data_IF_709942632104
#
_entry.id   IF_709942632104
#
_cell.length_a   1.000
_cell.length_b   1.000
_cell.length_c   1.000
_cell.angle_alpha   90.00
_cell.angle_beta   90.00
_cell.angle_gamma   90.00
#
_symmetry.space_group_name_H-M   'P 1'
#
loop_
_entity.id
_entity.type
_entity.pdbx_description
1 polymer ?
#
# COMPACT_ATOMS: atom_id res chain seq x y z
N UNK A 1 14.43 -5.04 3.62
CA UNK A 1 13.79 -3.77 4.36
C UNK A 1 12.35 -3.57 3.65
N UNK A 2 12.05 -3.47 2.46
CA UNK A 2 11.08 -3.42 1.07
C UNK A 2 9.76 -4.15 2.84
N UNK A 3 9.29 -5.10 3.06
CA UNK A 3 8.41 -5.57 3.72
C UNK A 3 7.96 -4.86 5.25
N UNK A 4 9.20 -4.37 5.64
CA UNK A 4 9.15 -3.12 6.88
C UNK A 4 8.26 -2.18 6.66
N UNK A 5 9.28 -1.49 5.34
CA UNK A 5 8.83 0.38 5.03
C UNK A 5 7.03 -0.26 4.45
N UNK A 6 6.68 -1.49 3.58
CA UNK A 6 5.25 -1.53 3.37
C UNK A 6 4.45 -1.57 4.24
N UNK A 7 4.87 -2.56 5.31
CA UNK A 7 4.33 -2.58 6.61
C UNK A 7 3.89 -1.52 7.74
N UNK A 8 4.66 -0.58 7.78
CA UNK A 8 4.92 0.81 8.63
C UNK A 8 3.74 1.96 7.52
N UNK A 9 4.04 1.77 6.05
CA UNK A 9 3.25 2.71 4.64
C UNK A 9 1.55 2.10 5.05
N UNK A 10 1.07 0.59 4.99
CA UNK A 10 0.23 0.57 5.05
C UNK A 10 -0.47 1.20 6.69
N UNK A 11 0.40 1.00 7.48
CA UNK A 11 -0.83 1.04 8.98
C UNK A 11 -0.53 2.67 8.72
N UNK A 12 0.48 3.59 8.60
CA UNK A 12 -0.16 4.86 8.07
C UNK A 12 -1.23 5.01 7.17
N UNK A 13 -1.46 4.29 6.07
CA UNK A 13 -2.53 4.75 5.07
C UNK A 13 -3.86 4.06 6.25
N UNK A 14 -3.91 3.28 7.17
CA UNK A 14 -5.28 2.38 7.66
C UNK A 14 -5.40 4.06 8.92
N UNK A 15 -4.29 4.28 9.47
CA UNK A 15 -4.34 5.36 10.16
C UNK A 15 -4.95 6.85 9.97
N UNK A 16 -4.93 7.06 8.45
CA UNK A 16 -5.50 8.12 7.60
C UNK A 16 -6.74 7.79 7.14
N UNK A 17 -6.58 6.63 7.06
CA UNK A 17 -8.32 6.48 6.56
C UNK A 17 -9.13 6.82 7.94
N UNK A 18 -8.74 6.11 8.96
CA UNK A 18 -9.50 6.01 10.55
C UNK A 18 -9.41 7.51 10.92
N UNK A 19 -9.34 8.30 11.02
CA UNK A 19 -8.92 9.74 10.82
C UNK A 19 -9.88 10.20 10.20
N UNK A 20 -10.48 10.40 8.87
CA UNK A 20 -10.67 10.91 7.69
C UNK A 20 -12.37 10.11 8.14
N UNK A 21 -13.15 8.66 8.27
CA UNK A 21 -14.37 8.42 8.62
C UNK A 21 -14.44 8.94 10.39
N UNK A 22 -13.95 9.25 11.05
CA UNK A 22 -14.17 9.30 12.76
C UNK A 22 -14.90 10.82 12.68
N UNK A 23 -16.07 10.98 12.89
CA UNK A 23 -17.12 11.85 13.16
C UNK A 23 -17.80 11.47 14.00
N UNK A 24 -18.16 12.15 14.87
CA UNK A 24 -19.41 11.38 16.03
C UNK A 24 -20.23 10.12 15.51
N UNK A 25 -18.92 9.71 16.25
CA UNK A 25 -19.34 7.58 15.93
C UNK A 25 -18.83 7.02 14.37
N UNK A 26 -17.96 5.93 14.45
CA UNK A 26 -18.03 4.98 13.39
C UNK A 26 -18.92 4.51 12.71
N UNK A 27 -19.70 5.25 11.69
CA UNK A 27 -20.45 4.78 10.24
C UNK A 27 -19.39 3.51 9.52
N UNK A 28 -19.94 2.19 9.59
CA UNK A 28 -19.63 1.67 8.44
C UNK A 28 -18.90 2.02 7.10
N UNK A 29 -20.12 2.96 6.30
CA UNK A 29 -20.68 3.26 4.89
C UNK A 29 -19.15 4.57 5.03
N UNK A 30 -18.87 5.04 5.73
CA UNK A 30 -17.86 6.05 6.10
C UNK A 30 -16.61 5.49 5.93
N UNK A 31 -16.57 4.88 7.03
CA UNK A 31 -14.97 3.57 6.98
C UNK A 31 -15.15 3.49 5.30
N UNK A 32 -16.01 2.96 4.52
CA UNK A 32 -15.85 2.47 3.51
C UNK A 32 -15.70 3.19 2.47
N UNK A 33 -16.09 4.54 2.39
CA UNK A 33 -15.91 5.96 0.89
C UNK A 33 -14.86 6.03 1.90
N UNK A 34 -14.33 6.68 2.71
CA UNK A 34 -12.86 7.06 3.12
C UNK A 34 -11.62 5.97 2.58
N UNK A 35 -11.49 4.81 2.99
CA UNK A 35 -11.14 3.68 2.47
C UNK A 35 -10.94 3.94 0.67
N UNK A 36 -11.93 3.92 0.10
CA UNK A 36 -12.02 3.85 -1.03
C UNK A 36 -11.22 5.52 -1.55
N UNK A 37 -12.01 6.57 -1.29
CA UNK A 37 -11.15 7.27 -1.51
C UNK A 37 -9.55 7.64 -1.23
N UNK A 38 -8.95 7.15 -0.20
CA UNK A 38 -7.38 7.50 0.31
C UNK A 38 -6.83 6.03 -0.46
N UNK A 39 -7.35 4.73 -1.14
CA UNK A 39 -7.25 4.13 -1.60
C UNK A 39 -6.95 4.11 -3.17
N UNK A 40 -7.61 5.64 -3.58
CA UNK A 40 -7.66 6.02 -5.20
C UNK A 40 -6.41 7.20 -5.07
N UNK A 41 -6.40 7.75 -3.92
CA UNK A 41 -5.28 8.93 -3.99
C UNK A 41 -3.84 8.41 -4.02
N UNK A 42 -3.52 7.05 -3.39
CA UNK A 42 -2.69 6.48 -3.51
C UNK A 42 -2.43 6.02 -4.74
N UNK A 43 -3.31 5.46 -5.07
CA UNK A 43 -3.10 4.67 -6.80
C UNK A 43 -2.37 5.82 -7.35
N UNK A 44 -3.26 7.14 -7.59
CA UNK A 44 -2.89 8.16 -8.83
C UNK A 44 -1.56 8.54 -8.16
N UNK A 45 -1.62 8.96 -6.78
CA UNK A 45 0.35 8.97 -6.49
C UNK A 45 1.08 7.68 -6.96
N UNK A 46 0.68 6.69 -6.70
CA UNK A 46 1.59 5.62 -7.63
C UNK A 46 2.09 5.86 -9.21
N UNK A 47 0.98 5.75 -9.48
CA UNK A 47 0.93 6.17 -11.17
C UNK A 47 1.94 7.65 -11.40
N UNK A 48 1.77 8.51 -10.64
CA UNK A 48 2.59 10.03 -10.68
C UNK A 48 4.08 9.17 -10.29
N UNK A 49 4.70 8.36 -9.38
CA UNK A 49 5.50 8.33 -9.18
C UNK A 49 6.27 7.43 -10.38
N UNK A 50 5.16 6.49 -11.14
CA UNK A 50 5.82 5.51 -12.04
C UNK A 50 5.95 7.06 -13.44
N UNK A 51 5.34 7.55 -13.73
CA UNK A 51 5.32 8.40 -14.61
C UNK A 51 6.60 9.13 -14.43
N UNK A 52 7.24 9.88 -13.60
CA UNK A 52 8.41 10.40 -12.81
C UNK A 52 9.51 9.29 -12.80
N UNK A 53 9.41 8.07 -12.80
CA UNK A 53 10.65 7.45 -13.28
C UNK A 53 11.68 6.97 -14.43
N UNK A 54 12.75 7.85 -13.87
CA UNK A 54 13.12 7.80 -15.25
C UNK A 54 13.75 5.78 -15.35
N UNK A 55 13.47 5.13 -14.77
CA UNK A 55 14.49 3.72 -14.82
C UNK A 55 13.06 3.12 -14.72
N UNK A 56 12.80 2.07 -16.14
CA UNK A 56 12.01 1.61 -16.44
C UNK A 56 12.05 -0.09 -15.71
N UNK A 57 13.20 -0.54 -15.36
CA UNK A 57 13.76 -1.74 -14.76
C UNK A 57 13.12 -1.48 -13.43
N UNK A 58 13.60 -0.67 -12.20
CA UNK A 58 12.62 -0.21 -11.24
C UNK A 58 11.17 -0.43 -11.21
N UNK A 59 10.27 0.34 -12.33
CA UNK A 59 8.94 0.17 -12.38
C UNK A 59 8.52 -0.94 -12.89
N UNK A 60 8.92 -1.68 -14.06
CA UNK A 60 8.73 -3.29 -13.81
C UNK A 60 8.62 -3.92 -12.66
N UNK A 61 9.80 -4.05 -11.52
CA UNK A 61 9.97 -4.79 -10.58
C UNK A 61 9.28 -4.00 -9.54
N UNK A 62 9.15 -2.82 -9.09
CA UNK A 62 7.55 -2.24 -8.55
C UNK A 62 5.99 -3.23 -8.96
N UNK A 63 5.52 -2.81 -10.34
CA UNK A 63 4.65 -3.66 -10.58
C UNK A 63 4.76 -5.29 -10.49
N UNK A 64 5.49 -5.74 -10.60
CA UNK A 64 5.67 -7.27 -10.47
C UNK A 64 5.58 -7.55 -8.78
N UNK A 65 6.13 -6.51 -8.13
CA UNK A 65 5.71 -6.76 -6.50
C UNK A 65 4.30 -6.22 -6.02
N UNK A 66 3.48 -5.74 -7.09
CA UNK A 66 2.30 -5.30 -6.39
C UNK A 66 1.05 -6.08 -7.09
N UNK A 67 1.51 -6.98 -8.08
CA UNK A 67 0.65 -8.20 -8.22
C UNK A 67 1.13 -9.38 -7.38
N UNK A 68 2.15 -9.66 -7.17
CA UNK A 68 2.51 -10.43 -6.09
C UNK A 68 2.91 -11.79 -6.65
N UNK A 69 4.00 -12.42 -6.10
CA UNK A 69 4.56 -13.29 -6.85
C UNK A 69 5.14 -14.25 -5.25
N UNK A 70 4.99 -15.41 -5.52
CA UNK A 70 5.63 -16.66 -4.92
C UNK A 70 6.82 -16.70 -5.14
N UNK A 71 7.54 -16.51 -6.72
CA UNK A 71 8.49 -17.60 -6.80
C UNK A 71 9.90 -16.36 -6.29
N UNK A 72 11.09 -17.59 -6.05
CA UNK A 72 11.61 -16.55 -5.32
C UNK A 72 11.74 -16.67 -3.82
N UNK A 73 10.61 -17.22 -3.22
CA UNK A 73 10.63 -17.18 -1.83
C UNK A 73 11.50 -18.20 -1.12
N UNK A 74 11.90 -17.34 -0.35
CA UNK A 74 12.74 -18.89 0.93
C UNK A 74 12.37 -18.40 1.96
N UNK A 75 13.16 -19.54 2.73
CA UNK A 75 12.74 -19.77 4.50
C UNK A 75 12.79 -18.56 5.39
N UNK A 76 13.96 -17.25 5.40
CA UNK A 76 14.03 -16.41 5.77
C UNK A 76 12.93 -15.11 5.81
N UNK A 77 12.07 -15.26 4.38
CA UNK A 77 10.83 -14.44 4.33
C UNK A 77 9.60 -15.06 4.80
N UNK A 78 9.22 -16.08 4.88
CA UNK A 78 8.97 -16.90 5.91
C UNK A 78 8.97 -16.54 7.76
N UNK A 79 9.95 -16.59 7.67
CA UNK A 79 10.56 -16.31 9.16
C UNK A 79 10.36 -14.77 9.54
N UNK A 80 10.15 -13.94 8.51
CA UNK A 80 10.05 -12.49 8.71
C UNK A 80 8.03 -12.35 8.67
N UNK A 81 7.53 -13.19 8.37
CA UNK A 81 6.23 -12.97 8.49
C UNK A 81 5.48 -14.34 9.56
N UNK A 82 6.18 -14.53 10.32
CA UNK A 82 5.87 -15.19 11.64
C UNK A 82 6.34 -14.26 13.09
#
# INVERSE_FOLDING_TARGET
FLPLIASVGGAVAFLVVYAIAWKNGTSPVRLVLAGVIVGTVFSSLQTALFFFADDIGVVQSAISWTTGSLTGTDWEQVRMAL
#
